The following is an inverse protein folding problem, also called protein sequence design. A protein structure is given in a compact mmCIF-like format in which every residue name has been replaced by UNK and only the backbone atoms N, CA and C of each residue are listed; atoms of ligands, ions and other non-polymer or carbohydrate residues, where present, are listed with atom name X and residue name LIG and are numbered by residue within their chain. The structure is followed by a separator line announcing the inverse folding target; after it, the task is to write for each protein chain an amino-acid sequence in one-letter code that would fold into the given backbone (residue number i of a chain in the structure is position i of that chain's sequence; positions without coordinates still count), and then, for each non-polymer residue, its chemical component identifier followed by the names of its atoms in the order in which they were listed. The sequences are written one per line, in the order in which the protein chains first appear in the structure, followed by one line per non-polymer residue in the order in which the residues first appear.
data_IF_365181732049
#
_entry.id   IF_365181732049
#
_cell.length_a   1.000
_cell.length_b   1.000
_cell.length_c   1.000
_cell.angle_alpha   90.00
_cell.angle_beta   90.00
_cell.angle_gamma   90.00
#
_symmetry.space_group_name_H-M   'P 1'
#
loop_
_entity.id
_entity.type
_entity.pdbx_description
1 polymer ?
#
# COMPACT_ATOMS: atom_id res chain seq x y z
N UNK A 1 14.18 -6.79 -13.01
CA UNK A 1 14.68 -7.69 -11.48
C UNK A 1 13.45 -7.31 -11.32
N UNK A 2 12.88 -8.66 -10.57
CA UNK A 2 11.06 -8.95 -10.32
C UNK A 2 11.57 -8.90 -8.51
N UNK A 3 10.76 -7.45 -8.21
CA UNK A 3 10.68 -7.08 -6.84
C UNK A 3 9.61 -7.84 -6.28
N UNK A 4 9.38 -8.18 -5.34
CA UNK A 4 8.47 -9.06 -4.38
C UNK A 4 8.97 -8.77 -2.74
N UNK A 5 8.32 -7.78 -2.11
CA UNK A 5 7.98 -7.32 -0.72
C UNK A 5 7.15 -8.39 0.31
N UNK A 6 7.86 -9.43 0.35
CA UNK A 6 6.87 -10.64 1.62
C UNK A 6 6.79 -9.71 3.00
N UNK A 7 6.00 -10.60 3.32
CA UNK A 7 5.59 -10.04 5.07
C UNK A 7 7.09 -10.04 5.54
N UNK A 8 7.75 -9.35 6.76
CA UNK A 8 8.49 -9.80 7.36
C UNK A 8 8.40 -8.94 8.53
N UNK A 9 7.59 -9.87 9.90
CA UNK A 9 7.22 -9.48 11.29
C UNK A 9 6.39 -8.06 10.95
N UNK A 10 7.02 -6.74 11.26
CA UNK A 10 6.30 -5.55 11.12
C UNK A 10 6.86 -4.82 10.05
N UNK A 11 7.23 -5.71 8.70
CA UNK A 11 8.28 -5.25 7.65
C UNK A 11 7.40 -6.09 6.40
N UNK A 12 7.61 -5.44 5.25
CA UNK A 12 7.87 -6.50 4.27
C UNK A 12 9.19 -6.09 3.31
N UNK A 13 9.86 -7.48 3.07
CA UNK A 13 11.54 -7.61 2.48
C UNK A 13 11.10 -8.07 1.29
N UNK A 14 12.09 -7.31 0.52
CA UNK A 14 12.14 -7.92 -0.88
C UNK A 14 13.68 -8.58 -1.09
N UNK A 15 13.70 -9.95 -1.27
CA UNK A 15 15.17 -10.62 -1.37
C UNK A 15 15.85 -9.75 -2.26
N UNK A 16 15.36 -9.80 -3.33
CA UNK A 16 16.41 -9.50 -4.82
C UNK A 16 17.03 -8.07 -5.06
N UNK A 17 16.02 -7.00 -4.32
CA UNK A 17 16.89 -5.29 -4.27
C UNK A 17 17.39 -5.67 -2.45
N UNK A 18 17.19 -6.26 -2.27
CA UNK A 18 17.74 -6.19 -0.20
C UNK A 18 16.59 -5.21 0.59
N UNK A 19 16.05 -4.44 -0.25
CA UNK A 19 14.93 -3.11 0.30
C UNK A 19 14.11 -4.05 1.63
N UNK A 20 13.64 -3.63 2.41
CA UNK A 20 12.96 -3.77 3.87
C UNK A 20 11.98 -2.35 3.85
N UNK A 21 10.65 -2.55 3.33
CA UNK A 21 9.75 -1.90 4.17
C UNK A 21 9.11 -1.41 5.34
N UNK A 22 9.53 -0.12 6.14
CA UNK A 22 8.81 -0.98 7.33
C UNK A 22 7.90 0.00 7.90
N UNK A 23 6.97 -0.63 8.82
CA UNK A 23 5.73 -0.52 9.67
C UNK A 23 5.61 1.20 9.57
N UNK A 24 4.60 1.73 8.74
CA UNK A 24 4.46 3.17 8.53
C UNK A 24 4.13 3.84 10.20
N UNK A 25 4.43 5.33 10.38
CA UNK A 25 4.43 6.45 11.50
C UNK A 25 2.51 6.50 10.90
N UNK A 26 1.46 6.28 11.53
CA UNK A 26 0.11 6.79 11.10
C UNK A 26 -0.22 8.11 11.88
N UNK A 27 -0.46 9.15 10.84
CA UNK A 27 -1.37 10.04 12.01
C UNK A 27 -2.38 10.54 10.93
N UNK A 28 -3.35 10.90 11.96
CA UNK A 28 -4.50 11.74 11.61
C UNK A 28 -4.04 13.02 9.75
N UNK A 29 -4.94 13.30 9.20
CA UNK A 29 -4.92 13.93 8.65
C UNK A 29 -6.62 14.49 8.19
N UNK A 30 -6.36 15.40 7.16
CA UNK A 30 -7.73 16.31 6.51
C UNK A 30 -7.53 16.58 5.48
N UNK A 31 -8.45 15.91 4.55
CA UNK A 31 -8.42 16.12 2.78
C UNK A 31 -8.88 17.19 2.40
N UNK A 32 -8.28 18.14 1.61
CA UNK A 32 -8.95 19.50 1.04
C UNK A 32 -10.73 19.64 1.32
N UNK A 33 -11.43 18.34 1.07
CA UNK A 33 -12.70 18.72 1.22
C UNK A 33 -13.23 19.06 2.98
N UNK A 34 -12.59 19.00 3.49
CA UNK A 34 -12.45 18.91 4.81
C UNK A 34 -12.91 17.92 5.85
N UNK A 35 -13.00 16.55 4.88
CA UNK A 35 -12.62 15.17 5.48
C UNK A 35 -12.47 14.28 5.76
N UNK A 36 -11.88 13.55 7.07
CA UNK A 36 -11.26 12.84 8.32
C UNK A 36 -10.10 12.14 6.93
N UNK A 37 -8.99 12.29 6.97
CA UNK A 37 -8.14 11.23 6.51
C UNK A 37 -6.63 10.61 7.76
N UNK A 38 -6.32 9.69 6.90
CA UNK A 38 -5.03 9.08 7.71
C UNK A 38 -3.58 9.14 6.54
N UNK A 39 -2.86 9.98 7.28
CA UNK A 39 -1.35 9.86 6.41
C UNK A 39 -0.83 8.62 6.89
N UNK A 40 -0.11 7.80 6.14
CA UNK A 40 0.91 6.76 6.30
C UNK A 40 2.22 7.17 5.21
N UNK A 41 2.80 7.18 6.29
CA UNK A 41 4.44 7.75 6.53
C UNK A 41 5.89 6.58 6.53
N UNK A 42 5.72 6.10 5.11
CA UNK A 42 7.29 4.70 5.55
C UNK A 42 8.47 5.11 4.56
N UNK A 43 8.51 4.45 5.35
CA UNK A 43 10.74 4.68 5.09
C UNK A 43 11.16 2.98 4.71
N UNK A 44 11.87 3.44 3.46
CA UNK A 44 12.37 2.45 2.77
C UNK A 44 13.58 1.99 3.07
N UNK A 45 14.46 1.28 3.34
CA UNK A 45 15.61 0.73 3.81
C UNK A 45 16.92 -0.61 3.02
N UNK A 46 17.56 -0.28 2.47
CA UNK A 46 18.53 -1.14 2.29
C UNK A 46 19.87 -0.87 3.27
N UNK A 47 20.18 -2.43 3.54
CA UNK A 47 21.54 -2.08 4.89
C UNK A 47 21.40 -1.04 6.02
N UNK A 48 20.12 -0.58 6.82
CA UNK A 48 19.96 0.30 7.65
C UNK A 48 20.17 1.47 6.43
N UNK A 49 20.33 1.88 5.86
CA UNK A 49 20.32 3.45 5.30
C UNK A 49 19.15 3.33 4.46
N UNK A 50 18.41 4.31 4.52
CA UNK A 50 16.88 4.74 4.13
C UNK A 50 17.13 5.28 2.39
N UNK A 51 16.39 4.57 1.68
CA UNK A 51 16.89 4.79 0.10
C UNK A 51 15.50 5.47 -0.30
N UNK A 52 14.18 5.28 0.46
CA UNK A 52 13.45 5.97 0.06
C UNK A 52 12.56 6.32 1.00
N UNK A 53 11.45 7.35 1.14
CA UNK A 53 10.32 7.75 1.71
C UNK A 53 9.01 7.77 1.16
N UNK A 54 7.66 7.53 1.85
CA UNK A 54 6.57 8.15 0.88
C UNK A 54 5.47 8.03 2.42
N UNK A 55 5.14 9.61 1.94
CA UNK A 55 4.09 9.74 2.53
C UNK A 55 2.75 9.88 1.57
N UNK A 56 2.10 9.32 2.12
CA UNK A 56 0.33 8.49 1.60
C UNK A 56 -0.91 8.53 2.56
N UNK A 57 -1.91 9.00 2.10
CA UNK A 57 -3.18 9.52 2.43
C UNK A 57 -3.68 8.47 2.15
N UNK A 58 -4.43 8.06 2.95
CA UNK A 58 -5.66 7.24 2.95
C UNK A 58 -6.82 7.58 3.88
N UNK A 59 -7.43 6.63 4.08
CA UNK A 59 -9.47 6.09 4.99
C UNK A 59 -9.24 5.11 5.38
N UNK A 60 -9.81 5.43 6.53
CA UNK A 60 -10.46 4.27 7.69
C UNK A 60 -12.19 4.24 7.24
N UNK A 61 -12.82 2.71 6.91
CA UNK A 61 -14.23 2.76 7.11
C UNK A 61 -14.80 1.26 7.51
N UNK A 62 -15.37 1.65 9.01
CA UNK A 62 -15.94 0.32 9.45
C UNK A 62 -17.03 0.22 8.23
N UNK A 63 -17.32 -1.37 8.19
CA UNK A 63 -18.63 -1.94 7.58
C UNK A 63 -18.68 -2.71 8.36
N UNK A 64 -20.26 -2.88 8.60
CA UNK A 64 -20.79 -4.27 9.52
C UNK A 64 -21.33 -5.24 8.29
N UNK A 65 -20.85 -6.46 8.38
CA UNK A 65 -21.66 -7.20 7.18
C UNK A 65 -21.53 -8.38 7.88
N UNK A 66 -23.18 -8.87 8.23
CA UNK A 66 -23.80 -9.67 9.09
C UNK A 66 -23.13 -9.74 10.37
N UNK A 67 -22.65 -10.92 10.93
CA UNK A 67 -22.86 -10.81 11.86
C UNK A 67 -20.96 -10.62 12.26
N UNK A 68 -20.34 -9.69 11.95
CA UNK A 68 -19.02 -9.75 11.62
C UNK A 68 -18.70 -8.14 11.28
N UNK A 69 -17.30 -7.57 12.19
CA UNK A 69 -17.51 -6.53 11.68
C UNK A 69 -15.86 -6.47 10.43
N UNK A 70 -15.79 -5.84 9.83
CA UNK A 70 -14.91 -5.61 8.32
C UNK A 70 -14.34 -4.01 8.27
N UNK A 71 -13.15 -3.66 9.33
CA UNK A 71 -12.43 -3.03 8.63
C UNK A 71 -11.89 -2.43 7.36
N UNK A 72 -12.22 -1.34 6.48
CA UNK A 72 -11.32 -1.29 5.60
C UNK A 72 -10.45 -0.19 5.67
N UNK A 73 -9.38 0.04 5.25
CA UNK A 73 -8.26 0.32 5.21
C UNK A 73 -7.75 1.09 3.64
N UNK A 74 -7.72 2.25 3.00
CA UNK A 74 -7.02 2.63 1.72
C UNK A 74 -5.77 2.89 2.09
N UNK A 75 -5.00 3.24 1.23
CA UNK A 75 -3.89 4.28 0.37
C UNK A 75 -3.94 4.49 -0.88
N UNK A 76 -4.58 5.81 -1.29
CA UNK A 76 -4.53 6.36 -2.37
C UNK A 76 -3.46 6.82 -2.92
N UNK A 77 -2.87 5.78 -3.71
CA UNK A 77 -1.30 6.71 -4.44
C UNK A 77 -1.41 7.38 -6.08
N UNK A 78 -2.67 8.57 -5.98
CA UNK A 78 -3.05 8.90 -7.00
C UNK A 78 -2.26 10.23 -6.87
N UNK A 79 -1.83 10.58 -5.91
CA UNK A 79 -0.88 11.99 -6.12
C UNK A 79 0.44 12.05 -6.69
N UNK A 80 0.80 12.73 -7.85
CA UNK A 80 1.80 12.97 -8.42
C UNK A 80 3.21 12.85 -7.98
N UNK A 81 3.50 13.02 -6.90
CA UNK A 81 4.84 13.17 -6.07
C UNK A 81 4.45 11.78 -5.27
N UNK A 82 3.32 11.05 -5.24
CA UNK A 82 3.77 9.38 -4.37
C UNK A 82 4.11 8.71 -5.99
N UNK A 83 3.60 8.69 -6.76
CA UNK A 83 4.05 7.68 -8.49
C UNK A 83 4.84 8.75 -8.35
N UNK A 84 5.59 9.71 -8.43
CA UNK A 84 7.30 10.25 -8.97
C UNK A 84 8.24 9.71 -8.08
N UNK A 85 7.79 9.86 -6.95
CA UNK A 85 8.73 8.87 -5.90
C UNK A 85 8.86 7.70 -5.92
N UNK A 86 7.72 6.71 -5.94
CA UNK A 86 8.14 5.23 -6.19
C UNK A 86 9.30 4.76 -8.05
N UNK A 87 8.98 5.78 -8.92
CA UNK A 87 9.56 5.93 -9.86
C UNK A 87 10.66 6.27 -10.05
N UNK A 88 11.02 7.51 -9.04
CA UNK A 88 12.71 7.32 -8.28
C UNK A 88 12.84 6.15 -7.79
N UNK A 89 12.38 5.49 -6.92
CA UNK A 89 12.85 4.63 -6.15
C UNK A 89 13.46 3.45 -7.04
N UNK A 90 12.24 3.26 -8.27
CA UNK A 90 12.52 1.90 -8.80
C UNK A 90 14.25 2.24 -10.17
N UNK A 91 14.56 4.14 -10.05
CA UNK A 91 15.47 4.13 -10.55
C UNK A 91 16.82 4.02 -9.95
N UNK A 92 16.71 4.71 -8.59
CA UNK A 92 17.75 4.29 -7.81
C UNK A 92 18.19 2.85 -6.72
N UNK A 93 17.38 1.96 -7.09
CA UNK A 93 17.57 0.67 -7.19
C UNK A 93 17.95 0.11 -8.40
N UNK A 94 17.74 0.65 -9.60
CA UNK A 94 18.27 0.03 -10.87
C UNK A 94 17.39 -0.86 -11.27
N UNK A 95 16.09 -1.13 -10.67
CA UNK A 95 14.80 -2.18 -11.29
C UNK A 95 14.82 -1.56 -12.91
N UNK A 96 14.88 -3.07 -13.45
CA UNK A 96 14.19 -3.00 -14.33
C UNK A 96 13.19 -3.55 -15.58
N UNK A 97 11.60 -4.10 -14.10
CA UNK A 97 10.61 -4.58 -14.79
C UNK A 97 9.65 -3.03 -15.49
N UNK A 98 8.87 -3.25 -16.02
CA UNK A 98 7.81 -2.42 -16.56
C UNK A 98 7.35 -1.56 -15.27
N UNK A 99 7.21 0.22 -15.26
CA UNK A 99 6.69 1.14 -14.28
C UNK A 99 5.40 0.16 -13.37
N UNK A 100 4.55 -0.54 -14.73
CA UNK A 100 3.37 -0.80 -13.96
C UNK A 100 3.49 -1.95 -12.76
N UNK A 101 4.21 -2.62 -13.13
CA UNK A 101 4.40 -4.03 -12.09
C UNK A 101 5.20 -3.50 -11.35
N UNK A 102 6.20 -2.92 -11.20
CA UNK A 102 6.76 -2.42 -9.99
C UNK A 102 6.11 -1.42 -8.98
N UNK A 103 4.94 -0.54 -9.96
CA UNK A 103 3.96 0.16 -9.17
C UNK A 103 3.52 -1.16 -8.28
N UNK A 104 2.86 -1.96 -8.54
CA UNK A 104 1.82 -2.95 -8.33
C UNK A 104 2.67 -3.80 -7.05
N UNK A 105 3.96 -4.22 -7.29
CA UNK A 105 4.53 -4.71 -6.37
C UNK A 105 5.21 -3.71 -4.70
N UNK A 106 5.50 -2.35 -5.20
CA UNK A 106 5.77 -1.76 -4.31
C UNK A 106 4.22 -1.08 -3.43
N UNK A 107 3.32 -1.55 -4.24
CA UNK A 107 1.93 -0.92 -3.40
C UNK A 107 1.75 -2.14 -1.95
N UNK A 108 2.13 -3.60 -2.82
CA UNK A 108 1.59 -4.97 -2.28
C UNK A 108 2.46 -4.99 -1.14
N UNK A 109 3.61 -4.24 -0.89
CA UNK A 109 4.79 -4.28 -0.17
C UNK A 109 4.33 -3.34 1.14
N UNK A 110 3.88 -2.58 0.85
CA UNK A 110 3.38 -1.44 1.86
C UNK A 110 2.18 -2.31 2.43
N UNK A 111 0.72 -2.99 1.79
CA UNK A 111 0.23 -3.22 2.58
C UNK A 111 0.79 -4.38 3.45
N UNK A 112 1.99 -5.36 3.05
CA UNK A 112 2.16 -6.48 3.29
C UNK A 112 2.83 -6.25 4.69
N UNK A 113 3.39 -4.80 5.27
CA UNK A 113 3.82 -5.09 6.48
C UNK A 113 2.98 -4.95 7.69
N UNK A 114 1.56 -4.61 7.20
CA UNK A 114 0.02 -5.00 8.15
C UNK A 114 -0.12 -6.34 8.65
N UNK A 115 0.35 -7.36 7.56
CA UNK A 115 -0.12 -8.83 7.35
C UNK A 115 -0.17 -9.18 9.45
N UNK A 116 0.76 -9.14 9.77
CA UNK A 116 1.33 -9.87 11.19
C UNK A 116 0.60 -8.78 12.52
N UNK A 117 -0.33 -8.25 11.59
CA UNK A 117 -1.32 -6.72 12.72
C UNK A 117 -2.77 -7.30 13.13
N UNK A 118 -2.82 -8.62 13.15
CA UNK A 118 -4.52 -8.81 13.47
C UNK A 118 -5.29 -8.07 14.86
N UNK A 119 -6.60 -7.65 14.46
CA UNK A 119 -7.45 -6.76 15.76
C UNK A 119 -8.00 -8.41 16.17
N UNK A 120 -8.39 -7.97 17.40
CA UNK A 120 -9.39 -9.56 18.25
C UNK A 120 -11.01 -8.40 18.16
N UNK A 121 -10.73 -7.59 17.88
CA UNK A 121 -12.09 -7.06 17.17
C UNK A 121 -13.16 -7.41 15.47
N UNK A 122 -12.03 -7.34 14.65
CA UNK A 122 -12.78 -7.50 13.32
C UNK A 122 -11.67 -7.78 12.68
N UNK A 123 -11.99 -8.18 11.47
CA UNK A 123 -10.71 -8.30 10.61
C UNK A 123 -10.17 -6.96 9.58
N UNK A 124 -9.83 -7.17 8.86
CA UNK A 124 -9.17 -5.74 8.13
C UNK A 124 -8.50 -5.91 7.01
N UNK A 125 -8.77 -5.19 6.01
CA UNK A 125 -9.20 -5.37 4.70
C UNK A 125 -7.88 -4.45 4.32
N UNK A 126 -6.89 -4.42 3.72
CA UNK A 126 -6.40 -2.94 3.23
C UNK A 126 -5.96 -2.97 1.60
N UNK A 127 -6.50 -1.84 1.32
CA UNK A 127 -6.40 -1.39 -0.58
C UNK A 127 -5.55 -0.31 -1.12
N UNK A 128 -4.52 -0.94 -1.52
CA UNK A 128 -3.98 0.31 -2.15
C UNK A 128 -4.56 0.20 -4.00
N UNK A 129 -4.82 2.01 -4.36
CA UNK A 129 -5.42 2.16 -5.49
C UNK A 129 -4.45 3.52 -6.11
N UNK A 130 -5.13 3.57 -7.85
CA UNK A 130 -4.43 4.95 -7.88
C UNK A 130 -5.82 5.22 -9.08
N UNK A 131 -5.88 6.28 -9.24
CA UNK A 131 -6.85 6.72 -10.20
C UNK A 131 -5.98 6.80 -11.45
N UNK A 132 -7.23 6.44 -12.55
CA UNK A 132 -6.73 6.16 -14.39
C UNK A 132 -5.96 7.03 -14.61
N UNK A 133 -6.55 8.50 -14.34
CA UNK A 133 -5.90 9.74 -15.04
C UNK A 133 -4.56 9.86 -14.43
N UNK A 134 -4.55 9.57 -13.10
CA UNK A 134 -2.88 9.76 -12.54
C UNK A 134 -1.86 9.26 -13.30
N UNK A 135 -2.22 7.65 -13.66
CA UNK A 135 -1.37 7.19 -14.32
C UNK A 135 -1.20 7.50 -15.50
N UNK A 136 -2.08 8.01 -16.56
CA UNK A 136 -1.94 8.54 -17.62
C UNK A 136 -1.14 9.84 -17.51
N UNK A 137 -1.14 10.24 -17.49
CA UNK A 137 -0.74 11.93 -17.07
C UNK A 137 0.53 11.62 -17.07
N UNK A 138 1.30 10.52 -16.15
CA UNK A 138 2.79 10.24 -16.02
C UNK A 138 3.21 8.81 -17.22
N UNK A 139 2.28 8.73 -18.28
CA UNK A 139 2.66 8.11 -19.31
C UNK A 139 2.73 6.45 -18.95
N UNK A 140 1.86 5.95 -17.66
CA UNK A 140 1.84 4.86 -17.01
C UNK A 140 0.94 3.89 -18.23
N UNK A 141 1.19 2.96 -18.26
CA UNK A 141 0.21 1.97 -18.82
C UNK A 141 -0.73 0.93 -18.05
N UNK A 142 -1.85 1.35 -18.05
CA UNK A 142 -3.11 0.74 -17.46
C UNK A 142 -2.29 -0.78 -17.05
N UNK A 143 -2.46 -1.55 -16.14
CA UNK A 143 -2.40 -2.94 -16.16
C UNK A 143 -3.76 -3.83 -16.81
N UNK A 144 -3.19 -4.75 -17.34
CA UNK A 144 -3.89 -5.06 -18.43
C UNK A 144 -4.75 -6.40 -17.53
N UNK A 145 -4.69 -6.75 -16.61
CA UNK A 145 -5.45 -7.27 -15.44
C UNK A 145 -6.19 -6.28 -14.07
N UNK A 146 -6.16 -5.36 -14.79
CA UNK A 146 -6.97 -4.06 -13.44
C UNK A 146 -8.01 -3.86 -13.59
N UNK A 147 -8.70 -4.40 -12.31
CA UNK A 147 -9.69 -4.28 -11.71
C UNK A 147 -10.24 -3.05 -11.51
N UNK A 148 -11.01 -2.30 -12.50
CA UNK A 148 -11.40 -0.65 -12.90
C UNK A 148 -12.38 -0.82 -11.05
N UNK A 149 -12.06 -0.23 -10.63
CA UNK A 149 -13.32 -0.09 -9.04
C UNK A 149 -14.81 0.83 -9.81
N UNK A 150 -15.56 1.42 -9.03
CA UNK A 150 -15.99 2.68 -9.46
C UNK A 150 -15.15 3.83 -9.39
N UNK A 151 -15.70 4.35 -10.26
CA UNK A 151 -15.25 6.18 -10.23
C UNK A 151 -13.59 6.29 -10.76
N UNK A 152 -13.08 5.09 -11.57
CA UNK A 152 -12.13 5.51 -12.47
C UNK A 152 -10.93 5.09 -11.64
N UNK A 153 -10.96 4.43 -10.86
CA UNK A 153 -9.49 3.93 -10.39
C UNK A 153 -9.07 2.20 -10.44
N UNK A 154 -7.94 1.86 -10.19
CA UNK A 154 -7.24 0.99 -10.94
C UNK A 154 -6.69 0.50 -8.91
N UNK A 155 -7.11 -0.95 -8.65
CA UNK A 155 -6.88 -1.76 -7.55
C UNK A 155 -5.07 -2.16 -8.09
N UNK A 156 -4.59 -1.70 -7.33
CA UNK A 156 -2.65 -2.18 -7.32
C UNK A 156 -2.42 -3.11 -6.68
N UNK A 157 -3.17 -3.34 -5.49
CA UNK A 157 -2.87 -4.60 -4.23
C UNK A 157 -3.63 -4.41 -3.15
N UNK A 158 -4.03 -5.60 -2.92
CA UNK A 158 -5.05 -5.95 -1.59
C UNK A 158 -4.63 -6.97 -0.34
N UNK A 159 -4.55 -6.39 0.64
CA UNK A 159 -4.37 -7.25 1.68
C UNK A 159 -5.41 -7.56 2.79
N UNK A 160 -5.94 -8.97 3.23
CA UNK A 160 -7.18 -9.37 4.25
C UNK A 160 -6.22 -10.33 5.39
N UNK A 161 -6.19 -9.28 6.16
CA UNK A 161 -5.94 -10.26 7.89
C UNK A 161 -7.14 -10.51 8.66
N UNK A 162 -6.93 -11.54 8.65
CA UNK A 162 -8.57 -11.91 9.66
C UNK A 162 -8.49 -11.44 10.56
N UNK A 163 -9.65 -11.35 11.47
CA UNK A 163 -9.71 -11.28 13.45
C UNK A 163 -8.90 -11.96 14.04
N UNK A 164 -8.36 -12.01 14.80
CA UNK A 164 -7.72 -12.77 15.97
C UNK A 164 -8.72 -13.33 16.66
N UNK A 165 -9.05 -14.97 16.61
CA UNK A 165 -9.28 -15.60 17.22
C UNK A 165 -8.80 -15.68 18.77
N UNK A 166 -9.62 -15.55 19.83
CA UNK A 166 -9.43 -16.00 20.93
C UNK A 166 -9.11 -17.07 20.89
N UNK A 167 -7.92 -17.73 21.35
CA UNK A 167 -8.21 -19.24 21.71
C UNK A 167 -8.67 -19.43 23.04
N UNK A 168 -9.95 -20.02 23.03
CA UNK A 168 -10.91 -20.60 24.29
C UNK A 168 -9.31 -21.66 24.59
N UNK A 169 -9.58 -21.30 25.95
CA UNK A 169 -8.59 -22.27 27.10
C UNK A 169 -9.12 -22.79 27.79
#
# INVERSE_FOLDING_TARGET
MSIEFRPDSNSAFDASSAVRISFPRILPATLPDGSEAIEYQYTFRRDGERVASLGILGTETLSVQGSGHERLCTLDLSASEVLESIIDFKRDIENSDDTTSFIRAVAQGLLNVFSNQPSIFESIRYIAFCRVDSLIQLGIALPEDSLLLRDEVVLLASLFVPQQRAEVG
#
